data_IF_262162841104
#
_entry.id   IF_262162841104
#
_cell.length_a   1.000
_cell.length_b   1.000
_cell.length_c   1.000
_cell.angle_alpha   90.00
_cell.angle_beta   90.00
_cell.angle_gamma   90.00
#
_symmetry.space_group_name_H-M   'P 1'
#
loop_
_entity.id
_entity.type
_entity.pdbx_description
1 polymer ?
#
# COMPACT_ATOMS: atom_id res chain seq x y z
N UNK A 1 -23.19 -1.36 19.05
CA UNK A 1 -23.99 -0.69 17.32
C UNK A 1 -25.29 -0.22 16.87
N UNK A 2 -26.00 0.00 17.97
CA UNK A 2 -27.35 1.32 18.13
C UNK A 2 -27.01 2.72 18.18
N UNK A 3 -25.84 3.03 18.78
CA UNK A 3 -25.22 4.18 19.02
C UNK A 3 -24.31 5.41 17.40
N UNK A 4 -24.48 4.64 16.83
CA UNK A 4 -23.77 5.23 15.48
C UNK A 4 -24.32 5.66 14.52
N UNK A 5 -25.08 6.53 14.10
CA UNK A 5 -25.30 7.40 12.65
C UNK A 5 -25.08 6.62 11.31
N UNK A 6 -25.97 5.89 10.52
CA UNK A 6 -25.63 5.62 9.71
C UNK A 6 -25.06 6.61 8.21
N UNK A 7 -25.64 7.92 8.39
CA UNK A 7 -25.33 9.16 8.00
C UNK A 7 -24.13 10.13 9.22
N UNK A 8 -23.36 10.25 8.30
CA UNK A 8 -22.38 11.36 9.40
C UNK A 8 -21.95 12.75 8.50
N UNK A 9 -21.88 13.73 9.19
CA UNK A 9 -21.78 15.14 7.88
C UNK A 9 -19.74 14.87 8.56
N UNK A 10 -19.01 15.18 7.91
CA UNK A 10 -17.51 14.76 8.38
C UNK A 10 -17.17 16.50 8.55
N UNK A 11 -16.57 16.88 9.43
CA UNK A 11 -16.22 18.08 9.89
C UNK A 11 -15.65 18.93 8.50
N UNK A 12 -14.71 18.32 7.57
CA UNK A 12 -13.77 18.37 7.21
C UNK A 12 -13.98 17.90 5.22
N UNK A 13 -13.98 18.30 4.28
CA UNK A 13 -13.98 17.80 3.63
C UNK A 13 -12.70 16.05 3.20
N UNK A 14 -13.66 15.11 3.12
CA UNK A 14 -12.34 13.98 2.86
C UNK A 14 -11.62 13.80 1.60
N UNK A 15 -10.61 13.71 1.30
CA UNK A 15 -9.63 13.51 0.41
C UNK A 15 -9.15 12.29 0.23
N UNK A 16 -8.38 11.70 -0.47
CA UNK A 16 -8.02 10.11 -0.69
C UNK A 16 -6.90 9.84 0.23
N UNK A 17 -5.93 10.65 0.84
CA UNK A 17 -5.37 10.39 2.51
C UNK A 17 -6.17 10.15 3.17
N UNK A 18 -7.22 11.39 4.11
CA UNK A 18 -7.96 11.14 5.07
C UNK A 18 -8.67 9.07 5.06
N UNK A 19 -8.97 8.90 3.54
CA UNK A 19 -9.64 7.73 3.47
C UNK A 19 -8.35 6.75 3.71
N UNK A 20 -7.23 6.49 3.18
CA UNK A 20 -5.92 5.75 3.60
C UNK A 20 -6.03 5.68 5.16
N UNK A 21 -5.36 6.45 5.34
CA UNK A 21 -5.73 7.21 7.28
C UNK A 21 -6.39 5.98 7.82
N UNK A 22 -7.96 6.15 7.14
CA UNK A 22 -8.81 5.54 8.20
C UNK A 22 -8.72 4.20 8.03
N UNK A 23 -8.56 3.56 6.95
CA UNK A 23 -8.02 2.20 6.57
C UNK A 23 -6.93 1.81 6.80
N UNK A 24 -5.66 2.55 7.50
CA UNK A 24 -4.59 2.51 8.07
C UNK A 24 -4.70 2.21 9.33
N UNK A 25 -5.81 2.64 9.94
CA UNK A 25 -6.08 2.63 11.75
C UNK A 25 -6.04 1.53 12.41
N UNK A 26 -5.35 1.72 13.29
CA UNK A 26 -5.26 0.77 14.72
C UNK A 26 -5.08 1.13 16.26
N UNK A 27 -6.06 2.54 15.88
CA UNK A 27 -6.73 3.44 17.00
C UNK A 27 -5.19 3.43 17.91
N UNK A 28 -4.39 3.73 17.61
CA UNK A 28 -3.31 4.09 18.25
C UNK A 28 -3.23 5.85 18.89
N UNK A 29 -3.93 6.31 18.18
CA UNK A 29 -4.53 8.01 18.52
C UNK A 29 -5.51 7.89 19.66
N UNK A 30 -6.07 6.66 20.19
CA UNK A 30 -6.64 6.28 21.34
C UNK A 30 -5.87 5.63 22.47
N UNK A 31 -4.87 5.88 22.42
CA UNK A 31 -3.75 4.68 22.87
C UNK A 31 -3.74 3.66 22.94
N UNK A 32 -4.41 2.88 22.02
CA UNK A 32 -4.49 1.15 21.69
C UNK A 32 -3.11 0.76 21.31
N UNK A 33 -2.61 -0.67 21.22
CA UNK A 33 -1.12 -0.89 21.14
C UNK A 33 -2.28 -2.42 20.85
N UNK A 34 -2.76 -2.73 19.53
CA UNK A 34 -3.17 -4.11 19.46
C UNK A 34 -1.89 -4.61 19.22
N UNK A 35 -0.82 -4.59 18.55
CA UNK A 35 0.51 -5.03 18.52
C UNK A 35 1.26 -4.97 18.93
N UNK A 36 1.41 -4.32 20.14
CA UNK A 36 2.84 -4.74 21.21
C UNK A 36 2.77 -6.50 21.55
N UNK A 37 3.93 -6.12 22.33
CA UNK A 37 4.70 -7.56 22.89
C UNK A 37 3.15 -7.99 23.56
N UNK A 38 2.95 -7.41 24.23
CA UNK A 38 1.19 -8.09 24.70
C UNK A 38 0.34 -7.34 23.85
N UNK A 39 -0.19 -7.81 23.10
CA UNK A 39 -1.07 -7.70 22.65
C UNK A 39 -2.85 -6.63 23.02
N UNK A 40 -2.82 -5.71 22.80
CA UNK A 40 -4.58 -5.07 23.08
C UNK A 40 -6.08 -5.82 22.68
N UNK A 41 -6.47 -6.88 22.76
CA UNK A 41 -7.69 -7.38 22.46
C UNK A 41 -9.22 -6.74 22.27
N UNK A 42 -8.82 -5.63 23.27
CA UNK A 42 -10.27 -5.43 23.14
C UNK A 42 -10.78 -4.74 22.22
N UNK A 43 -10.63 -4.05 20.63
CA UNK A 43 -10.58 -3.61 19.94
C UNK A 43 -10.69 -4.12 18.85
N UNK A 44 -11.16 -4.60 17.63
CA UNK A 44 -10.38 -4.94 16.34
C UNK A 44 -10.00 -4.20 15.61
N UNK A 45 -8.62 -3.76 15.24
CA UNK A 45 -8.02 -2.45 14.44
C UNK A 45 -8.87 -2.83 13.05
N UNK A 46 -8.62 -1.60 12.29
CA UNK A 46 -9.11 -1.22 11.04
C UNK A 46 -8.01 -1.94 9.95
N UNK A 47 -7.13 -1.73 10.32
CA UNK A 47 -5.53 -2.31 9.67
C UNK A 47 -5.46 -3.74 10.24
N UNK A 48 -5.09 -4.79 9.55
CA UNK A 48 -5.07 -5.78 10.15
C UNK A 48 -4.13 -7.08 9.13
N UNK A 49 -3.24 -8.27 9.82
CA UNK A 49 -2.44 -8.64 8.71
C UNK A 49 -3.73 -9.54 8.26
N UNK A 50 -4.71 -9.79 8.83
CA UNK A 50 -5.46 -10.85 7.77
C UNK A 50 -6.33 -10.22 6.62
N UNK A 51 -5.58 -9.11 6.39
CA UNK A 51 -6.28 -8.22 5.03
C UNK A 51 -5.67 -8.69 4.21
N UNK A 52 -6.40 -8.75 2.81
CA UNK A 52 -5.83 -9.52 2.28
C UNK A 52 -5.51 -8.92 1.13
N UNK A 53 -6.54 -7.47 0.85
CA UNK A 53 -6.49 -5.83 0.05
C UNK A 53 -7.02 -5.57 0.41
N UNK A 54 -6.76 -3.70 0.26
CA UNK A 54 -7.15 -2.37 0.42
C UNK A 54 -7.78 -2.06 -0.81
N UNK A 55 -8.60 -1.46 -0.99
CA UNK A 55 -8.74 -0.83 -2.01
C UNK A 55 -9.97 0.68 -1.68
N UNK A 56 -9.16 2.03 -2.41
CA UNK A 56 -10.29 3.55 -2.88
C UNK A 56 -10.44 3.43 -4.05
N UNK A 57 -11.83 3.44 -4.42
CA UNK A 57 -12.35 4.26 -6.02
C UNK A 57 -12.71 5.10 -5.88
N UNK A 58 -11.82 6.27 -6.52
CA UNK A 58 -12.71 7.40 -7.16
C UNK A 58 -12.68 7.85 -8.36
N UNK A 59 -13.79 8.46 -7.87
CA UNK A 59 -14.34 8.52 -9.60
C UNK A 59 -14.52 10.13 -9.33
N UNK A 60 -13.50 10.65 -10.53
CA UNK A 60 -13.59 12.17 -10.88
C UNK A 60 -14.40 12.94 -11.91
N UNK A 61 -14.96 14.09 -11.74
CA UNK A 61 -16.21 15.16 -12.68
C UNK A 61 -15.15 15.71 -13.71
N UNK A 62 -15.74 16.06 -14.89
CA UNK A 62 -14.72 17.08 -15.75
C UNK A 62 -14.05 16.32 -16.01
N UNK A 63 -13.02 15.10 -16.02
CA UNK A 63 -12.09 14.79 -17.04
C UNK A 63 -12.61 13.50 -18.09
N UNK A 64 -11.67 12.75 -18.92
CA UNK A 64 -12.07 12.00 -20.01
C UNK A 64 -11.78 10.37 -19.39
N UNK A 65 -13.04 9.71 -20.04
CA UNK A 65 -13.13 8.56 -18.76
C UNK A 65 -12.23 7.67 -18.52
N UNK A 66 -10.92 7.46 -19.22
CA UNK A 66 -9.91 6.76 -18.91
C UNK A 66 -9.39 7.91 -17.98
N UNK A 67 -9.49 8.56 -17.36
CA UNK A 67 -8.22 9.71 -16.28
C UNK A 67 -9.17 10.01 -15.48
N UNK A 68 -10.85 9.95 -15.34
CA UNK A 68 -11.78 10.01 -14.70
C UNK A 68 -11.92 8.93 -13.24
N UNK A 69 -11.92 7.59 -13.30
CA UNK A 69 -11.51 6.64 -12.46
C UNK A 69 -9.89 6.46 -12.11
N UNK A 70 -9.87 6.25 -10.36
CA UNK A 70 -8.76 5.88 -9.90
C UNK A 70 -8.45 4.84 -8.96
N UNK A 71 -8.25 3.71 -9.34
CA UNK A 71 -8.33 3.08 -8.30
C UNK A 71 -7.09 2.71 -7.34
N UNK A 72 -6.68 2.82 -5.86
CA UNK A 72 -5.88 3.04 -5.23
C UNK A 72 -5.66 1.37 -4.88
N UNK A 73 -4.78 0.55 -5.10
CA UNK A 73 -4.54 -0.62 -4.19
C UNK A 73 -3.54 -1.04 -3.47
N UNK A 74 -4.12 -1.79 -2.30
CA UNK A 74 -2.86 -2.20 -1.61
C UNK A 74 -3.16 -3.37 -1.14
N UNK A 75 -2.04 -4.35 -1.30
CA UNK A 75 -1.80 -5.68 -0.93
C UNK A 75 -1.65 -5.94 0.69
N UNK A 76 -2.42 -7.32 1.39
CA UNK A 76 -1.99 -7.23 2.93
C UNK A 76 -2.65 -6.19 3.49
N UNK A 77 -2.10 -6.18 4.82
CA UNK A 77 -2.42 -5.17 5.68
C UNK A 77 -1.76 -3.45 5.80
N UNK A 78 -2.92 -2.70 5.26
CA UNK A 78 -2.63 -1.45 4.54
C UNK A 78 -1.74 -0.30 5.72
N UNK A 79 -1.37 -0.49 6.98
CA UNK A 79 -0.75 0.24 8.05
C UNK A 79 0.80 -0.52 7.63
N UNK A 80 1.09 -1.80 6.59
CA UNK A 80 2.31 -1.97 6.20
C UNK A 80 2.84 -2.68 4.78
N UNK A 81 2.02 -2.14 4.15
CA UNK A 81 1.60 -1.76 2.64
C UNK A 81 1.63 -0.23 1.81
N UNK A 82 1.52 -0.31 0.83
CA UNK A 82 1.58 0.84 0.26
C UNK A 82 0.24 0.84 -1.03
N UNK A 83 -0.54 1.85 -1.09
CA UNK A 83 -1.48 2.50 -1.97
C UNK A 83 -1.18 2.98 -3.76
N UNK A 84 -1.24 2.10 -4.35
CA UNK A 84 -0.71 1.74 -6.09
C UNK A 84 -1.57 2.60 -6.83
N UNK A 85 -1.44 3.75 -7.63
CA UNK A 85 -3.20 4.47 -8.17
C UNK A 85 -2.96 4.22 -9.43
N UNK A 86 -4.21 2.99 -9.98
CA UNK A 86 -4.37 2.55 -11.06
C UNK A 86 -5.38 2.92 -11.71
N UNK A 87 -5.21 3.06 -13.08
CA UNK A 87 -6.70 3.88 -14.05
C UNK A 87 -7.16 2.63 -14.91
N UNK A 88 -8.53 2.08 -14.15
CA UNK A 88 -9.10 0.85 -14.23
C UNK A 88 -9.80 0.73 -16.04
N UNK A 89 -9.75 2.19 -16.78
CA UNK A 89 -10.53 2.28 -17.96
C UNK A 89 -9.30 2.54 -19.04
N UNK A 90 -8.28 2.73 -18.61
CA UNK A 90 -6.84 3.01 -19.55
C UNK A 90 -5.79 1.81 -19.44
N UNK A 91 -5.58 0.94 -18.61
CA UNK A 91 -4.50 -0.23 -18.50
C UNK A 91 -5.03 -1.11 -19.40
N UNK A 92 -4.16 -1.86 -20.32
CA UNK A 92 -4.34 -2.68 -20.67
C UNK A 92 -4.33 -4.79 -20.09
N UNK A 93 -3.29 -4.35 -19.46
CA UNK A 93 -2.59 -5.08 -18.73
C UNK A 93 -1.71 -5.03 -17.58
N UNK A 94 -1.70 -5.52 -16.36
CA UNK A 94 -0.69 -5.79 -15.01
C UNK A 94 0.29 -6.22 -15.68
N UNK A 95 2.02 -5.82 -14.37
CA UNK A 95 2.31 -6.60 -14.88
C UNK A 95 1.83 -8.33 -14.06
N UNK A 96 3.18 -9.24 -14.71
CA UNK A 96 3.05 -10.75 -14.38
C UNK A 96 2.97 -10.86 -12.78
N UNK A 97 3.70 -10.30 -11.57
CA UNK A 97 3.70 -10.30 -10.43
C UNK A 97 1.73 -10.40 -9.91
N UNK A 98 1.52 -9.20 -10.57
CA UNK A 98 0.00 -8.66 -9.90
C UNK A 98 -1.03 -9.87 -10.32
N UNK A 99 -0.35 -10.44 -11.68
CA UNK A 99 -1.51 -11.25 -12.22
C UNK A 99 -1.26 -12.69 -11.58
N UNK A 100 -0.31 -13.19 -11.10
CA UNK A 100 0.55 -14.48 -10.47
C UNK A 100 -0.63 -14.76 -9.38
N UNK A 101 -1.51 -15.90 -9.43
CA UNK A 101 -1.99 -16.72 -8.35
C UNK A 101 -1.17 -17.52 -8.18
N UNK A 102 -1.33 -17.94 -6.74
CA UNK A 102 -0.95 -18.87 -6.35
C UNK A 102 -2.35 -19.94 -5.28
N UNK A 103 -1.49 -21.29 -5.35
CA UNK A 103 -2.45 -22.22 -4.52
C UNK A 103 -2.50 -21.96 -3.24
N UNK A 104 -1.71 -20.65 -2.73
CA UNK A 104 -1.68 -20.50 -1.42
C UNK A 104 -0.60 -20.64 -0.93
N UNK A 105 0.65 -21.33 -1.51
CA UNK A 105 2.19 -21.47 -0.92
C UNK A 105 2.84 -20.17 -1.22
N UNK A 106 3.97 -19.78 -0.41
CA UNK A 106 4.94 -19.21 -0.36
C UNK A 106 5.16 -18.47 -1.95
N UNK A 107 5.77 -17.57 -2.31
CA UNK A 107 6.76 -17.80 -3.63
C UNK A 107 7.28 -16.54 -3.75
N UNK A 108 7.90 -16.51 -4.83
CA UNK A 108 9.06 -15.09 -4.90
C UNK A 108 8.22 -14.10 -5.89
N UNK A 109 7.43 -14.55 -6.87
CA UNK A 109 6.85 -14.13 -8.31
C UNK A 109 5.37 -13.42 -7.92
N UNK A 110 4.71 -13.61 -7.41
CA UNK A 110 3.37 -12.73 -6.87
C UNK A 110 3.84 -11.77 -6.01
N UNK A 111 2.98 -10.37 -6.11
CA UNK A 111 2.75 -9.47 -5.17
C UNK A 111 1.98 -9.74 -3.95
N UNK A 112 1.15 -10.74 -4.11
CA UNK A 112 0.74 -10.82 -2.58
C UNK A 112 1.16 -11.65 -1.85
N UNK A 113 2.27 -12.53 -2.28
CA UNK A 113 3.60 -12.97 -1.56
C UNK A 113 4.78 -12.19 -1.05
N UNK A 114 5.34 -11.58 -1.82
CA UNK A 114 6.50 -10.12 -1.78
C UNK A 114 5.49 -9.26 -1.03
N UNK A 115 4.17 -8.90 -0.83
CA UNK A 115 4.01 -7.98 0.07
C UNK A 115 4.26 -8.23 2.11
N UNK A 116 3.18 -9.77 1.71
CA UNK A 116 2.95 -10.74 2.64
C UNK A 116 4.25 -11.26 3.78
N UNK A 117 5.81 -11.34 2.83
CA UNK A 117 6.61 -11.77 3.36
C UNK A 117 7.22 -10.31 3.95
N UNK A 118 7.49 -9.09 3.77
CA UNK A 118 7.61 -8.20 4.32
C UNK A 118 6.87 -7.89 5.60
N UNK A 119 5.36 -7.80 5.43
CA UNK A 119 4.35 -7.66 6.74
C UNK A 119 4.08 -8.57 7.68
N UNK A 120 5.13 -9.99 7.37
CA UNK A 120 5.22 -11.35 8.24
C UNK A 120 6.71 -11.01 9.07
N UNK A 121 7.76 -10.26 8.30
CA UNK A 121 8.49 -9.83 9.47
C UNK A 121 8.54 -8.56 10.06
N UNK A 122 7.74 -7.07 9.46
CA UNK A 122 7.55 -6.39 10.88
C UNK A 122 6.42 -6.45 11.46
N UNK A 123 5.52 -8.15 11.75
CA UNK A 123 5.08 -8.10 12.50
C UNK A 123 5.73 -9.25 13.41
N UNK A 124 6.84 -9.71 13.22
CA UNK A 124 7.72 -10.28 14.29
C UNK A 124 7.69 -9.06 15.29
N UNK A 125 7.84 -7.65 15.15
CA UNK A 125 8.23 -6.99 16.22
C UNK A 125 7.50 -5.79 16.06
N UNK A 126 6.06 -5.46 15.92
CA UNK A 126 5.38 -4.17 14.99
C UNK A 126 6.22 -3.13 15.93
N UNK A 127 6.35 -2.71 17.05
CA UNK A 127 6.60 -1.50 17.44
C UNK A 127 8.07 -0.85 17.12
N UNK A 128 9.21 -2.18 16.79
CA UNK A 128 10.22 -2.10 15.99
C UNK A 128 10.05 -1.90 14.54
N UNK A 129 10.02 -2.33 14.08
CA UNK A 129 9.88 -2.53 12.50
C UNK A 129 8.66 -1.89 11.72
N UNK A 130 7.77 -1.67 12.34
CA UNK A 130 6.65 -0.75 11.39
C UNK A 130 7.10 0.65 11.09
N UNK A 131 7.54 1.47 12.35
CA UNK A 131 7.79 2.99 11.61
C UNK A 131 8.87 2.99 10.46
N UNK A 132 9.68 2.25 10.31
CA UNK A 132 10.60 2.70 9.17
C UNK A 132 9.64 1.98 8.00
N UNK A 133 9.02 0.89 7.89
CA UNK A 133 7.98 0.63 6.70
C UNK A 133 7.15 1.32 6.10
N UNK A 134 6.19 2.07 7.14
CA UNK A 134 5.04 3.21 7.02
C UNK A 134 5.99 4.31 6.51
N UNK A 135 7.18 4.64 6.73
CA UNK A 135 7.65 6.07 6.44
C UNK A 135 8.26 5.63 4.89
N UNK A 136 8.73 4.71 4.45
CA UNK A 136 9.34 4.58 2.95
C UNK A 136 8.24 4.63 2.41
N UNK A 137 7.29 3.71 2.73
CA UNK A 137 5.87 3.33 1.66
C UNK A 137 4.83 4.68 2.04
N UNK A 138 5.38 5.57 3.01
CA UNK A 138 4.58 7.37 2.93
C UNK A 138 5.59 7.76 1.70
N UNK A 139 6.61 7.86 1.75
CA UNK A 139 7.08 8.61 0.76
C UNK A 139 7.25 7.79 -0.95
N UNK A 140 7.22 6.89 -0.84
CA UNK A 140 6.62 5.96 -2.01
C UNK A 140 5.46 6.55 -2.46
N UNK A 141 4.15 6.98 -1.70
CA UNK A 141 2.87 7.37 -1.82
C UNK A 141 2.73 8.88 -2.66
N UNK A 142 3.83 9.48 -1.83
CA UNK A 142 4.21 11.06 -2.15
C UNK A 142 4.83 11.49 -3.58
N UNK A 143 5.79 9.77 -4.23
CA UNK A 143 6.70 10.06 -5.25
C UNK A 143 5.08 9.67 -6.26
N UNK A 144 4.40 8.80 -5.68
CA UNK A 144 3.15 8.67 -7.13
C UNK A 144 2.52 9.52 -7.23
N UNK A 145 2.28 10.44 -6.11
CA UNK A 145 1.30 11.54 -6.56
C UNK A 145 1.80 12.29 -7.33
N UNK A 146 3.17 12.65 -7.29
CA UNK A 146 3.71 13.36 -8.04
C UNK A 146 3.96 12.87 -9.83
N UNK A 147 4.18 11.86 -9.89
CA UNK A 147 4.39 10.85 -11.13
C UNK A 147 2.93 11.04 -11.62
N UNK A 148 1.89 10.75 -11.16
CA UNK A 148 0.55 10.65 -11.05
C UNK A 148 0.12 12.01 -12.18
N UNK A 149 0.42 12.97 -11.04
CA UNK A 149 0.19 14.47 -12.09
C UNK A 149 0.50 15.17 -12.77
N UNK A 150 2.08 14.49 -13.12
CA UNK A 150 3.06 14.66 -14.50
C UNK A 150 2.50 13.78 -15.25
N UNK A 151 2.17 12.64 -15.35
CA UNK A 151 1.64 12.01 -16.17
C UNK A 151 0.35 12.38 -16.38
N UNK A 152 -0.44 12.88 -15.85
CA UNK A 152 -2.28 13.23 -16.32
C UNK A 152 -2.02 14.87 -17.23
N UNK A 153 -0.90 15.68 -16.60
CA UNK A 153 -0.43 16.99 -17.37
C UNK A 153 -0.71 16.79 -19.01
N UNK A 154 0.57 15.38 -19.09
CA UNK A 154 0.77 15.35 -20.38
C UNK A 154 -0.45 14.60 -21.06
N UNK A 155 -1.33 13.55 -20.35
CA UNK A 155 -2.09 13.05 -21.26
C UNK A 155 -3.18 14.12 -21.36
N UNK A 156 -3.59 14.87 -20.73
CA UNK A 156 -4.26 15.57 -21.18
C UNK A 156 -3.95 16.82 -22.30
N UNK A 157 -2.30 17.05 -22.28
CA UNK A 157 -1.92 17.53 -23.52
C UNK A 157 -2.39 17.27 -24.61
N UNK A 158 -2.29 15.76 -24.85
CA UNK A 158 -1.99 15.08 -25.93
C UNK A 158 -3.41 14.31 -26.27
N UNK A 159 -4.66 13.95 -25.44
CA UNK A 159 -5.40 12.92 -25.82
C UNK A 159 -6.46 12.87 -26.67
N UNK A 160 -6.33 14.11 -27.25
CA UNK A 160 -7.59 14.50 -28.29
C UNK A 160 -7.04 14.52 -29.90
N UNK A 161 -5.69 14.75 -29.56
CA UNK A 161 -4.25 14.73 -31.08
C UNK A 161 -4.06 12.82 -31.57
N UNK A 162 -3.62 12.57 -30.00
CA UNK A 162 -3.23 10.89 -30.75
C UNK A 162 -3.34 10.53 -28.92
N UNK A 163 -4.78 9.92 -28.88
CA UNK A 163 -5.42 9.13 -28.33
C UNK A 163 -4.32 7.67 -27.48
N UNK A 164 -4.16 7.26 -28.76
CA UNK A 164 -2.92 5.90 -28.27
C UNK A 164 -1.61 6.11 -27.54
N UNK A 165 -1.00 7.48 -27.85
CA UNK A 165 -0.12 7.72 -26.93
C UNK A 165 -0.29 8.32 -25.40
N UNK A 166 -1.39 8.90 -25.71
CA UNK A 166 -2.37 9.44 -24.22
C UNK A 166 -2.52 8.02 -23.51
N UNK A 167 -3.13 7.09 -24.23
CA UNK A 167 -3.21 5.54 -23.18
C UNK A 167 -1.72 5.23 -22.94
N UNK A 168 -1.26 4.98 -23.56
CA UNK A 168 0.20 4.50 -23.06
C UNK A 168 1.10 4.99 -22.32
N UNK A 169 0.75 6.10 -21.80
CA UNK A 169 1.38 7.25 -20.77
C UNK A 169 0.69 6.47 -19.16
N UNK A 170 -0.77 6.55 -19.05
CA UNK A 170 -1.56 6.13 -18.38
C UNK A 170 -0.91 4.04 -18.00
N UNK A 171 -0.47 3.43 -19.30
CA UNK A 171 -0.01 2.27 -18.79
C UNK A 171 1.29 2.21 -18.41
N UNK A 172 2.14 3.03 -18.97
CA UNK A 172 3.16 3.23 -18.46
C UNK A 172 4.04 3.27 -17.07
N UNK A 173 2.42 4.32 -16.31
CA UNK A 173 3.09 5.06 -15.39
C UNK A 173 2.33 4.06 -14.16
N UNK A 174 1.34 3.43 -14.44
CA UNK A 174 0.47 1.40 -13.74
C UNK A 174 1.91 1.16 -13.57
N UNK A 175 2.29 0.59 -15.14
CA UNK A 175 3.51 -0.40 -15.01
C UNK A 175 4.52 -0.08 -14.12
N UNK A 176 5.29 1.14 -14.17
CA UNK A 176 6.05 1.93 -13.06
C UNK A 176 5.67 2.21 -11.92
N UNK A 177 4.66 2.15 -11.41
CA UNK A 177 4.40 2.50 -10.16
C UNK A 177 4.34 0.82 -9.22
N UNK A 178 3.70 -0.24 -10.02
CA UNK A 178 3.74 -1.15 -10.08
C UNK A 178 5.39 -1.76 -9.16
N UNK A 179 6.11 -1.50 -10.34
CA UNK A 179 7.04 -2.20 -10.34
C UNK A 179 7.74 -1.54 -8.99
N UNK A 180 8.06 -0.49 -8.83
CA UNK A 180 8.64 0.46 -7.86
C UNK A 180 8.26 0.11 -6.15
N UNK A 181 6.77 -0.59 -6.20
CA UNK A 181 6.01 -0.97 -5.25
C UNK A 181 6.73 -2.16 -4.60
N UNK A 182 6.97 -3.38 -5.96
CA UNK A 182 7.52 -4.13 -5.42
C UNK A 182 9.26 -4.26 -5.21
N UNK A 183 9.56 -3.56 -5.73
CA UNK A 183 11.51 -2.65 -5.74
C UNK A 183 11.65 -2.33 -4.08
N UNK A 184 10.80 -1.33 -3.61
CA UNK A 184 10.80 -0.69 -2.60
C UNK A 184 10.42 -1.61 -1.71
N UNK A 185 9.29 -2.63 -1.79
CA UNK A 185 8.86 -3.72 -0.81
C UNK A 185 9.95 -4.77 -0.42
N UNK A 186 10.60 -4.98 -1.63
CA UNK A 186 11.59 -6.14 -1.51
C UNK A 186 13.40 -5.36 -0.51
N UNK A 187 13.53 -4.42 -1.13
CA UNK A 187 14.08 -3.66 -0.03
C UNK A 187 14.22 -3.41 1.31
N UNK A 188 12.94 -3.34 1.71
CA UNK A 188 12.22 -3.43 2.74
C UNK A 188 12.74 -4.44 3.66
N UNK A 189 12.10 -5.36 2.77
CA UNK A 189 11.98 -6.81 3.31
C UNK A 189 13.50 -7.21 3.20
N UNK A 190 14.40 -6.87 2.69
CA UNK A 190 16.01 -7.35 2.91
C UNK A 190 16.32 -6.35 4.44
N UNK A 191 16.00 -5.16 4.35
CA UNK A 191 16.69 -4.71 5.80
C UNK A 191 15.99 -4.92 6.54
N UNK A 192 14.90 -5.38 6.60
CA UNK A 192 14.00 -6.13 8.08
C UNK A 192 14.69 -7.44 8.00
N UNK A 193 14.93 -7.86 7.57
CA UNK A 193 15.55 -9.42 7.40
C UNK A 193 17.25 -9.26 8.02
N UNK A 194 17.87 -8.23 7.38
CA UNK A 194 18.89 -8.04 8.03
C UNK A 194 18.87 -7.89 9.72
N UNK A 195 18.29 -6.40 10.25
CA UNK A 195 17.94 -6.08 11.59
C UNK A 195 17.28 -6.96 12.27
N UNK A 196 16.76 -8.20 11.52
CA UNK A 196 16.16 -9.74 12.60
C UNK A 196 17.59 -10.78 12.83
N UNK A 197 18.03 -10.59 11.58
CA UNK A 197 19.49 -11.51 12.02
C UNK A 197 20.63 -11.27 13.31
N UNK A 198 20.69 -9.75 13.17
CA UNK A 198 21.07 -8.63 14.00
C UNK A 198 20.72 -8.91 15.36
N UNK A 199 19.38 -9.00 15.49
CA UNK A 199 18.46 -8.91 16.39
C UNK A 199 18.60 -10.44 17.75
N UNK A 200 18.82 -11.29 16.56
CA UNK A 200 19.26 -13.12 17.12
C UNK A 200 20.23 -12.73 17.54
N UNK A 201 21.63 -12.47 16.79
CA UNK A 201 22.60 -12.64 17.13
C UNK A 201 22.76 -11.79 18.16
N UNK A 202 22.45 -10.68 18.91
CA UNK A 202 22.83 -9.63 20.05
C UNK A 202 21.71 -10.45 21.01
N UNK A 203 20.75 -11.53 20.79
CA UNK A 203 19.68 -12.24 21.91
C UNK A 203 20.66 -13.30 22.40
N UNK A 204 21.57 -14.30 21.32
CA UNK A 204 22.58 -15.40 21.61
C UNK A 204 23.97 -14.85 21.65
N UNK A 205 24.46 -14.54 22.81
CA UNK A 205 25.68 -14.00 23.17
C UNK A 205 26.52 -15.28 23.79
N UNK A 206 27.36 -16.07 22.95
CA UNK A 206 28.35 -17.59 23.52
C UNK A 206 29.41 -16.52 23.76
N UNK A 207 30.34 -16.77 24.73
CA UNK A 207 31.60 -16.16 25.33
C UNK A 207 32.41 -16.80 24.76
N UNK A 208 33.17 -16.11 23.52
CA UNK A 208 34.78 -16.97 23.03
C UNK A 208 34.10 -17.51 21.67
N UNK A 209 33.19 -17.25 21.00
CA UNK A 209 32.60 -17.34 20.01
C UNK A 209 32.62 -15.94 18.63
#
# INVERSE_FOLDING_TARGET
PHDFAVFEQPQAPLDVEAVKQGLRNSYQNLGRQPYAEIPDYTWRPISLFRTQQSHILQSRSGLPAELADVEYISYGMPSLSVYIPCYPQAIDDFPLAYRTVTDGTAEDISAQWQFRKLQTLAMQNYTRYAPQVQQRYQQLEIHFEVLRQEMEREYLSIYRSDSLKARLLIQQFCAQACAEALTVTQELTNQLFTQLAQDVNSKYLFSGA
#
